data_IF_782379819199
#
_entry.id   IF_782379819199
#
_cell.length_a   1.000
_cell.length_b   1.000
_cell.length_c   1.000
_cell.angle_alpha   90.00
_cell.angle_beta   90.00
_cell.angle_gamma   90.00
#
_symmetry.space_group_name_H-M   'P 1'
#
loop_
_entity.id
_entity.type
_entity.pdbx_description
1 polymer ?
#
# COMPACT_ATOMS: atom_id res chain seq x y z
N UNK A 1 4.39 -15.67 -41.61
CA UNK A 1 3.35 -14.93 -41.06
C UNK A 1 3.48 -15.04 -39.62
N UNK A 2 4.85 -14.87 -38.78
CA UNK A 2 4.54 -15.04 -37.34
C UNK A 2 4.05 -13.96 -36.57
N UNK A 3 2.61 -14.33 -35.99
CA UNK A 3 1.90 -13.65 -35.13
C UNK A 3 2.42 -12.99 -33.93
N UNK A 4 2.39 -11.66 -34.27
CA UNK A 4 3.01 -11.09 -32.88
C UNK A 4 2.37 -11.26 -31.92
N UNK A 5 1.95 -12.04 -30.79
CA UNK A 5 0.82 -12.24 -29.50
C UNK A 5 1.14 -11.33 -28.82
N UNK A 6 0.46 -10.23 -28.99
CA UNK A 6 0.98 -8.91 -27.95
C UNK A 6 0.34 -9.35 -26.60
N UNK A 7 1.50 -9.63 -25.64
CA UNK A 7 1.09 -9.78 -24.33
C UNK A 7 0.70 -8.77 -23.80
N UNK A 8 -0.69 -9.52 -23.26
CA UNK A 8 -1.47 -8.19 -22.69
C UNK A 8 -1.09 -8.39 -21.55
N UNK A 9 0.08 -7.76 -20.74
CA UNK A 9 0.56 -7.33 -19.94
C UNK A 9 -0.58 -7.36 -18.84
N UNK A 10 -0.63 -8.17 -17.66
CA UNK A 10 -1.93 -8.15 -16.61
C UNK A 10 -2.00 -7.33 -16.14
N UNK A 11 -2.36 -6.23 -15.68
CA UNK A 11 -2.36 -4.78 -14.96
C UNK A 11 -3.65 -5.09 -13.80
N UNK A 12 -3.12 -5.24 -12.88
CA UNK A 12 -4.06 -5.21 -11.27
C UNK A 12 -3.84 -3.26 -11.09
N UNK A 13 -5.23 -2.45 -11.46
CA UNK A 13 -5.24 -1.17 -11.16
C UNK A 13 -6.37 -1.27 -9.60
N UNK A 14 -6.07 -0.13 -9.28
CA UNK A 14 -6.92 0.23 -7.90
C UNK A 14 -7.05 1.87 -7.87
N UNK A 15 -8.18 2.25 -7.52
CA UNK A 15 -8.47 3.38 -7.29
C UNK A 15 -7.66 3.92 -5.59
N UNK A 16 -7.61 5.40 -5.93
CA UNK A 16 -6.76 6.11 -4.33
C UNK A 16 -8.22 5.55 -3.19
N UNK A 17 -9.36 5.48 -3.28
CA UNK A 17 -10.48 5.56 -2.34
C UNK A 17 -10.66 3.87 -2.50
N UNK A 18 -10.41 3.00 -3.20
CA UNK A 18 -10.54 1.56 -3.08
C UNK A 18 -9.55 1.33 -2.00
N UNK A 19 -8.20 2.10 -2.04
CA UNK A 19 -6.74 1.48 -1.43
C UNK A 19 -7.07 2.49 -0.27
N UNK A 20 -7.65 3.39 -0.04
CA UNK A 20 -8.41 3.90 1.70
C UNK A 20 -9.27 3.06 2.36
N UNK A 21 -10.31 2.31 1.15
CA UNK A 21 -11.06 1.12 2.25
C UNK A 21 -10.49 0.59 2.41
N UNK A 22 -9.85 -0.38 1.86
CA UNK A 22 -9.13 -1.64 1.83
C UNK A 22 -7.92 -1.18 3.24
N UNK A 23 -7.20 -0.38 3.22
CA UNK A 23 -6.58 0.22 4.25
C UNK A 23 -7.15 0.35 5.30
N UNK A 24 -8.13 0.98 5.70
CA UNK A 24 -9.27 0.64 6.97
C UNK A 24 -10.20 0.06 7.15
N UNK A 25 -10.11 -1.51 6.09
CA UNK A 25 -10.45 -2.80 7.02
C UNK A 25 -9.17 -3.38 7.43
N UNK A 26 -8.07 -2.83 7.05
CA UNK A 26 -6.72 -4.49 7.09
C UNK A 26 -5.71 -3.60 7.98
N UNK A 27 -6.04 -2.00 8.25
CA UNK A 27 -4.96 -1.67 9.07
C UNK A 27 -5.01 -2.09 10.66
N UNK A 28 -4.11 -1.79 11.49
CA UNK A 28 -3.61 -2.16 12.68
C UNK A 28 -4.55 -1.45 13.09
N UNK A 29 -5.85 -0.83 14.53
CA UNK A 29 -6.59 -0.14 14.79
C UNK A 29 -5.50 0.86 15.80
N UNK A 30 -4.47 1.10 15.80
CA UNK A 30 -3.41 1.87 16.44
C UNK A 30 -2.70 2.95 15.22
N UNK A 31 -3.07 2.64 14.10
CA UNK A 31 -2.53 3.34 12.93
C UNK A 31 -3.55 3.89 12.05
N UNK A 32 -4.75 3.29 12.09
CA UNK A 32 -5.77 3.74 11.56
C UNK A 32 -5.94 5.51 11.16
N UNK A 33 -5.71 5.77 11.95
CA UNK A 33 -5.89 7.42 11.91
C UNK A 33 -4.68 8.29 10.90
N UNK A 34 -3.80 7.32 10.81
CA UNK A 34 -2.62 7.93 9.33
C UNK A 34 -3.27 7.45 8.28
N UNK A 35 -4.03 7.15 7.80
CA UNK A 35 -4.37 6.70 6.58
C UNK A 35 -4.77 7.59 5.39
N UNK A 36 -5.76 8.72 5.89
CA UNK A 36 -5.83 9.87 4.81
C UNK A 36 -5.09 11.09 4.85
N UNK A 37 -3.60 10.73 5.77
CA UNK A 37 -2.46 11.62 5.18
C UNK A 37 -1.76 10.61 4.48
N UNK A 38 -1.65 9.61 4.62
CA UNK A 38 -0.85 8.49 4.04
C UNK A 38 -1.41 8.50 2.23
N UNK A 39 -2.76 8.76 2.35
CA UNK A 39 -3.29 8.80 1.26
C UNK A 39 -3.08 10.01 0.30
N UNK A 40 -3.01 11.11 1.14
CA UNK A 40 -2.11 12.61 0.92
C UNK A 40 -0.58 12.77 -0.03
N UNK A 41 0.04 11.99 0.53
CA UNK A 41 1.40 11.76 0.55
C UNK A 41 1.40 10.89 -0.85
N UNK A 42 0.57 9.65 -1.05
CA UNK A 42 0.63 9.29 -2.54
C UNK A 42 0.06 10.02 -2.97
N UNK A 43 -1.23 10.67 -3.18
CA UNK A 43 -1.34 11.64 -4.43
C UNK A 43 -0.32 12.59 -4.54
N UNK A 44 0.00 13.58 -3.84
CA UNK A 44 1.26 14.26 -3.85
C UNK A 44 2.61 13.79 -4.89
N UNK A 45 3.06 12.34 -4.38
CA UNK A 45 4.08 11.81 -5.42
C UNK A 45 3.67 11.53 -6.54
N UNK A 46 2.15 10.97 -6.85
CA UNK A 46 1.86 10.56 -7.99
C UNK A 46 1.90 11.76 -9.03
N UNK A 47 1.74 13.21 -8.52
CA UNK A 47 1.62 14.34 -9.08
C UNK A 47 2.88 14.86 -9.53
N UNK A 48 3.80 14.90 -8.48
CA UNK A 48 4.88 15.24 -8.80
C UNK A 48 6.49 14.21 -9.30
N UNK A 49 6.41 12.90 -9.35
CA UNK A 49 7.26 12.10 -9.48
C UNK A 49 6.75 10.94 -10.44
N UNK A 50 5.28 10.63 -10.78
CA UNK A 50 4.50 9.88 -11.43
C UNK A 50 4.20 8.68 -10.67
N UNK A 51 3.06 7.65 -10.90
CA UNK A 51 2.85 6.42 -10.33
C UNK A 51 3.85 5.59 -10.01
N UNK A 52 5.17 5.54 -10.99
CA UNK A 52 5.89 4.57 -10.93
C UNK A 52 6.60 4.56 -9.27
N UNK A 53 6.59 5.88 -8.95
CA UNK A 53 7.64 5.98 -8.08
C UNK A 53 6.68 6.24 -6.56
N UNK A 54 5.51 6.70 -6.78
CA UNK A 54 4.32 6.66 -5.79
C UNK A 54 4.45 4.72 -5.04
N UNK A 55 4.42 3.94 -6.36
CA UNK A 55 4.31 2.38 -5.65
C UNK A 55 4.56 1.96 -4.66
N UNK A 56 6.37 2.33 -4.50
CA UNK A 56 6.80 2.52 -3.34
C UNK A 56 6.71 2.95 -2.17
N UNK A 57 6.02 3.95 -1.71
CA UNK A 57 5.11 4.28 -0.75
C UNK A 57 4.17 3.92 -0.48
N UNK A 58 3.09 3.37 -1.47
CA UNK A 58 1.77 2.37 -0.84
C UNK A 58 2.45 1.06 -0.49
N UNK A 59 3.52 0.34 -1.18
CA UNK A 59 4.07 -1.03 -0.83
C UNK A 59 4.33 -0.87 1.15
N UNK A 60 5.40 0.72 1.62
CA UNK A 60 6.08 0.54 2.51
C UNK A 60 4.60 0.61 3.42
N UNK A 61 3.48 1.85 2.97
CA UNK A 61 2.65 2.13 3.84
C UNK A 61 1.83 1.16 4.04
N UNK A 62 1.36 0.27 3.16
CA UNK A 62 0.78 -1.06 3.59
C UNK A 62 1.32 -1.72 4.84
N UNK A 63 2.87 -2.16 4.52
CA UNK A 63 3.26 -3.34 5.45
C UNK A 63 3.22 -2.57 6.74
N UNK A 64 3.76 -1.06 6.99
CA UNK A 64 3.09 -0.42 8.26
C UNK A 64 2.14 -0.32 8.55
N UNK A 65 0.73 -0.14 8.02
CA UNK A 65 -0.62 -0.02 8.31
C UNK A 65 -0.90 -1.41 9.16
N UNK A 66 -0.81 -2.48 7.87
CA UNK A 66 -0.64 -4.04 8.10
C UNK A 66 -0.17 -4.46 9.47
N UNK A 67 1.28 -4.42 9.86
CA UNK A 67 2.00 -4.97 11.18
C UNK A 67 1.39 -5.18 11.75
N UNK A 68 1.41 -6.12 12.48
CA UNK A 68 1.24 -6.12 14.12
C UNK A 68 1.97 -4.87 14.36
N UNK A 69 1.65 -4.58 15.88
CA UNK A 69 2.82 -3.65 16.39
C UNK A 69 3.83 -4.16 17.20
N UNK A 70 4.72 -3.69 17.92
CA UNK A 70 5.75 -4.58 18.18
C UNK A 70 5.11 -5.23 19.16
N UNK A 71 5.45 -6.87 19.36
CA UNK A 71 5.29 -7.49 19.72
C UNK A 71 6.39 -7.76 21.37
N UNK A 72 5.96 -6.63 22.35
CA UNK A 72 6.52 -6.76 23.35
C UNK A 72 6.99 -8.35 23.24
N UNK A 73 8.91 -7.79 23.57
CA UNK A 73 9.60 -9.78 23.98
C UNK A 73 8.81 -9.89 25.46
N UNK A 74 7.34 -10.39 25.39
CA UNK A 74 7.47 -11.59 26.46
C UNK A 74 8.30 -12.95 26.01
N UNK A 75 9.98 -12.78 25.83
CA UNK A 75 10.69 -13.52 25.88
C UNK A 75 9.87 -14.78 26.87
N UNK A 76 9.51 -16.35 25.80
CA UNK A 76 9.17 -17.50 27.00
C UNK A 76 10.33 -17.27 27.96
N UNK A 77 9.57 -17.04 29.10
CA UNK A 77 10.25 -17.74 30.64
C UNK A 77 10.25 -19.08 30.38
N UNK A 78 11.24 -19.68 30.31
CA UNK A 78 11.53 -20.89 30.60
C UNK A 78 12.22 -21.30 32.53
#
# INVERSE_FOLDING_TARGET
MTQNKLKTDPHLTISLTDLQIAWAMLANPDRSSEIPNIISAVETLIGVEGPSKAAFTVIAATAWLTSEGETSSRGWQA
#
